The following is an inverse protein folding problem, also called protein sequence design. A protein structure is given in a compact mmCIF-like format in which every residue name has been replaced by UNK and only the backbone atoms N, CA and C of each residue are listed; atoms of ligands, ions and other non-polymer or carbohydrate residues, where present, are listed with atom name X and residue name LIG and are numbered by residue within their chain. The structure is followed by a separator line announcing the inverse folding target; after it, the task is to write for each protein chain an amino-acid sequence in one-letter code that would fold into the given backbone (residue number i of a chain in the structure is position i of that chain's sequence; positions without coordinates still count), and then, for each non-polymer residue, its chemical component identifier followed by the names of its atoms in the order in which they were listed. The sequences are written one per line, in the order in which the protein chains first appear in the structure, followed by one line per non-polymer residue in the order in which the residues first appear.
data_IF_089581005110
#
_entry.id   IF_089581005110
#
_cell.length_a   1.000
_cell.length_b   1.000
_cell.length_c   1.000
_cell.angle_alpha   90.00
_cell.angle_beta   90.00
_cell.angle_gamma   90.00
#
_symmetry.space_group_name_H-M   'P 1'
#
loop_
_entity.id
_entity.type
_entity.pdbx_description
1 polymer ?
#
# COMPACT_ATOMS: atom_id res chain seq x y z
N UNK A 1 -8.10 17.09 -2.52
CA UNK A 1 -7.11 16.71 -1.60
C UNK A 1 -6.71 15.79 -2.39
N UNK A 2 -5.28 16.18 -2.18
CA UNK A 2 -3.76 15.28 -2.99
C UNK A 2 -3.35 13.81 -2.27
N UNK A 3 -3.26 13.18 -3.03
CA UNK A 3 -2.06 11.77 -2.83
C UNK A 3 -1.74 11.37 -4.20
N UNK A 4 -1.06 10.33 -3.71
CA UNK A 4 -0.16 9.53 -4.38
C UNK A 4 -0.18 8.06 -5.05
N UNK A 5 -0.55 7.49 -5.83
CA UNK A 5 -0.57 6.28 -6.10
C UNK A 5 0.90 5.36 -5.42
N UNK A 6 0.35 4.45 -5.32
CA UNK A 6 1.05 3.66 -3.87
C UNK A 6 2.08 3.17 -5.02
N UNK A 7 1.45 2.39 -6.31
CA UNK A 7 2.27 1.47 -7.10
C UNK A 7 2.91 2.46 -8.05
N UNK A 8 2.26 3.04 -8.83
CA UNK A 8 3.35 4.26 -9.57
C UNK A 8 3.51 5.72 -9.56
N UNK A 9 3.27 6.02 -8.36
CA UNK A 9 3.47 7.27 -7.99
C UNK A 9 2.77 8.32 -8.12
N UNK A 10 1.82 7.96 -9.08
CA UNK A 10 1.02 9.38 -9.89
C UNK A 10 0.26 9.70 -8.93
N UNK A 11 0.07 11.28 -9.21
CA UNK A 11 -0.57 12.31 -8.17
C UNK A 11 -2.10 11.79 -8.72
N UNK A 12 -2.63 12.29 -7.68
CA UNK A 12 -4.33 11.51 -7.58
C UNK A 12 -4.97 13.48 -6.66
N UNK A 13 -5.99 13.39 -7.40
CA UNK A 13 -7.07 14.43 -6.73
C UNK A 13 -8.15 13.49 -6.33
N UNK A 14 -8.03 13.42 -5.03
CA UNK A 14 -9.26 12.92 -4.11
C UNK A 14 -9.89 13.98 -4.17
N UNK A 15 -11.56 13.86 -4.20
CA UNK A 15 -12.69 14.77 -4.14
C UNK A 15 -13.62 13.97 -3.13
N UNK A 16 -14.06 14.30 -2.16
CA UNK A 16 -14.70 13.55 -1.02
C UNK A 16 -16.19 14.51 -1.09
N UNK A 17 -16.98 14.32 -1.09
CA UNK A 17 -18.55 14.84 -0.97
C UNK A 17 -18.76 14.49 0.81
N UNK A 18 -19.94 15.29 0.63
CA UNK A 18 -20.47 15.75 2.18
C UNK A 18 -20.79 14.12 2.40
N UNK A 19 -21.30 13.64 1.67
CA UNK A 19 -22.27 12.00 2.25
C UNK A 19 -20.98 10.95 2.69
N UNK A 20 -19.81 11.36 2.51
CA UNK A 20 -18.42 10.82 2.58
C UNK A 20 -17.75 9.67 1.44
N UNK A 21 -18.96 9.68 0.14
CA UNK A 21 -18.45 8.69 -1.10
C UNK A 21 -16.74 9.86 -1.74
N UNK A 22 -16.29 9.30 -1.86
CA UNK A 22 -14.97 9.82 -2.98
C UNK A 22 -15.07 9.45 -3.77
N UNK A 23 -13.99 10.08 -5.01
CA UNK A 23 -13.61 9.72 -6.23
C UNK A 23 -12.29 10.05 -6.75
N UNK A 24 -11.90 9.63 -7.62
CA UNK A 24 -10.64 10.30 -8.29
C UNK A 24 -9.01 9.39 -7.85
N UNK A 25 -9.21 8.08 -7.18
CA UNK A 25 -8.52 6.62 -6.90
C UNK A 25 -9.39 6.47 -6.34
N UNK A 26 -8.75 5.02 -5.38
CA UNK A 26 -9.28 4.13 -4.92
C UNK A 26 -8.67 3.43 -3.52
N UNK A 27 -8.45 3.56 -2.41
CA UNK A 27 -8.38 3.53 -1.21
C UNK A 27 -8.39 2.28 -0.49
N UNK A 28 -7.94 1.31 -0.05
CA UNK A 28 -7.60 0.34 0.30
C UNK A 28 -7.05 0.35 2.08
N UNK A 29 -7.48 1.43 2.78
CA UNK A 29 -6.87 1.03 4.13
C UNK A 29 -5.42 1.80 4.26
N UNK A 30 -5.00 1.92 5.49
CA UNK A 30 -3.71 1.75 6.29
C UNK A 30 -2.74 0.37 6.33
N UNK A 31 -1.68 1.03 5.75
CA UNK A 31 -0.55 0.02 5.53
C UNK A 31 0.29 0.52 6.48
N UNK A 32 0.54 -0.26 7.63
CA UNK A 32 2.08 -0.05 8.35
C UNK A 32 3.40 -0.47 7.76
N UNK A 33 4.67 0.42 8.19
CA UNK A 33 5.57 0.65 7.40
C UNK A 33 6.52 1.32 8.42
N UNK A 34 7.62 -0.11 8.39
CA UNK A 34 8.89 0.62 9.35
C UNK A 34 9.34 1.72 8.84
N UNK A 35 9.34 2.78 9.95
CA UNK A 35 10.18 4.39 9.87
C UNK A 35 11.83 4.25 9.43
N UNK A 36 12.58 4.97 8.60
CA UNK A 36 13.73 5.14 8.82
C UNK A 36 14.10 4.89 10.32
N UNK A 37 15.22 3.70 10.22
CA UNK A 37 16.29 3.93 11.15
C UNK A 37 15.38 3.25 12.37
N UNK A 38 14.24 2.18 12.11
CA UNK A 38 13.44 0.94 12.65
C UNK A 38 14.39 -0.39 13.02
N UNK A 39 14.65 -0.70 14.43
CA UNK A 39 15.36 -1.64 14.53
C UNK A 39 14.70 -2.93 14.26
N UNK A 40 15.21 -3.99 13.72
CA UNK A 40 14.87 -5.20 13.67
C UNK A 40 14.84 -6.09 14.65
N UNK A 41 13.84 -6.32 15.52
CA UNK A 41 13.56 -7.10 16.59
C UNK A 41 12.91 -8.86 16.53
N UNK A 42 12.87 -9.12 15.75
CA UNK A 42 12.44 -10.52 15.24
C UNK A 42 12.10 -11.13 13.94
N UNK A 43 13.12 -12.10 13.62
CA UNK A 43 12.91 -12.79 12.36
C UNK A 43 12.33 -14.08 12.35
N UNK A 44 11.56 -14.50 11.99
CA UNK A 44 10.70 -15.87 11.81
C UNK A 44 10.41 -16.22 10.21
N UNK A 45 10.03 -17.82 9.91
CA UNK A 45 9.37 -17.57 9.12
C UNK A 45 7.82 -18.25 8.73
N UNK A 46 7.18 -17.97 8.11
CA UNK A 46 5.71 -18.45 8.20
C UNK A 46 5.33 -18.66 6.54
N UNK A 47 3.88 -19.16 6.64
CA UNK A 47 3.57 -19.59 5.05
C UNK A 47 2.10 -18.37 4.96
N UNK A 48 2.42 -17.82 3.65
CA UNK A 48 1.34 -17.26 3.31
C UNK A 48 0.77 -17.58 1.75
N UNK A 49 -0.54 -17.83 1.91
CA UNK A 49 -1.44 -18.17 1.11
C UNK A 49 -1.05 -17.39 -0.21
N UNK A 50 -0.33 -17.75 -1.33
CA UNK A 50 -0.23 -16.90 -2.77
C UNK A 50 1.12 -16.52 -2.92
N UNK A 51 1.68 -16.64 -1.51
CA UNK A 51 3.12 -16.30 -1.58
C UNK A 51 4.42 -17.38 -0.71
N UNK A 52 3.39 -18.60 -0.30
CA UNK A 52 4.16 -19.74 0.10
C UNK A 52 5.03 -19.45 1.26
N UNK A 53 6.45 -20.01 1.46
CA UNK A 53 7.32 -19.60 2.62
C UNK A 53 7.78 -18.63 2.61
N UNK A 54 7.47 -17.36 3.61
CA UNK A 54 8.55 -16.05 3.37
C UNK A 54 9.16 -15.88 4.87
N UNK A 55 10.16 -15.35 5.22
CA UNK A 55 10.76 -14.63 6.27
C UNK A 55 10.19 -13.20 6.59
N UNK A 56 9.86 -12.97 7.94
CA UNK A 56 9.11 -12.13 8.16
C UNK A 56 9.78 -11.13 9.15
N UNK A 57 10.33 -10.22 8.93
CA UNK A 57 10.92 -9.05 9.90
C UNK A 57 10.29 -7.98 10.47
N UNK A 58 9.77 -8.41 11.68
CA UNK A 58 9.30 -7.48 12.92
C UNK A 58 10.27 -6.31 13.06
N UNK A 59 10.03 -5.39 13.08
CA UNK A 59 10.27 -3.62 13.74
C UNK A 59 10.18 -3.03 14.84
N UNK A 60 10.86 -2.39 15.65
CA UNK A 60 10.48 -1.46 16.77
C UNK A 60 9.54 -0.66 16.83
N UNK A 61 9.43 -0.21 15.48
CA UNK A 61 8.89 1.76 15.09
C UNK A 61 8.09 1.44 13.62
N UNK A 62 6.87 1.65 14.05
CA UNK A 62 6.16 1.41 12.26
C UNK A 62 5.29 3.03 12.50
N UNK A 63 4.81 3.68 11.08
CA UNK A 63 3.88 4.77 10.69
C UNK A 63 3.11 4.08 9.71
N UNK A 64 1.83 5.13 9.66
CA UNK A 64 1.21 4.39 9.23
C UNK A 64 0.74 5.18 7.75
N UNK A 65 0.80 4.68 6.44
CA UNK A 65 0.44 5.43 5.48
C UNK A 65 -0.82 5.13 5.21
N UNK A 66 -1.48 5.86 4.52
CA UNK A 66 -3.04 5.26 3.26
C UNK A 66 -2.45 4.60 1.63
N UNK A 67 -2.98 3.59 1.31
CA UNK A 67 -2.56 2.84 0.29
C UNK A 67 -3.95 3.22 -0.56
N UNK A 68 -3.13 4.23 -1.70
CA UNK A 68 -4.11 4.41 -2.39
C UNK A 68 -3.49 3.90 -3.89
N UNK A 69 -4.64 3.43 -5.00
CA UNK A 69 -4.12 3.42 -6.59
C UNK A 69 -5.17 4.27 -7.31
N UNK A 70 -4.27 4.62 -8.12
CA UNK A 70 -5.16 5.23 -9.46
C UNK A 70 -5.90 4.34 -10.46
N UNK A 71 -6.92 4.42 -11.32
CA UNK A 71 -7.61 3.62 -12.57
C UNK A 71 -6.85 2.61 -12.54
N UNK A 72 -6.08 3.34 -13.12
CA UNK A 72 -4.70 2.22 -14.26
C UNK A 72 -4.18 0.93 -13.37
N UNK A 73 -4.28 1.33 -12.16
CA UNK A 73 -3.13 0.59 -11.25
C UNK A 73 -3.94 -0.63 -10.61
N UNK A 74 -5.28 0.12 -10.44
CA UNK A 74 -6.28 -0.70 -9.78
C UNK A 74 -7.18 -1.63 -10.86
N UNK A 75 -6.91 -1.34 -12.16
CA UNK A 75 -7.29 -2.42 -12.76
C UNK A 75 -6.36 -2.96 -13.36
N UNK A 76 -5.20 -3.65 -13.01
CA UNK A 76 -4.09 -3.98 -13.16
C UNK A 76 -3.59 -3.98 -14.59
N UNK A 77 -3.60 -2.72 -15.16
CA UNK A 77 -3.01 -3.00 -16.59
C UNK A 77 -0.77 -2.68 -16.68
N UNK A 78 -0.82 -2.45 -15.42
CA UNK A 78 0.57 -2.29 -15.15
C UNK A 78 1.31 -3.92 -14.33
N UNK A 79 0.51 -4.45 -13.48
CA UNK A 79 0.65 -6.05 -13.61
C UNK A 79 0.37 -6.93 -14.85
N UNK A 80 0.37 -6.69 -15.95
CA UNK A 80 0.27 -7.76 -16.61
C UNK A 80 1.87 -7.35 -17.48
N UNK A 81 2.45 -6.09 -17.19
CA UNK A 81 3.80 -5.70 -18.16
C UNK A 81 4.96 -6.58 -17.71
N UNK A 82 5.36 -7.10 -16.60
CA UNK A 82 5.84 -7.66 -16.14
C UNK A 82 6.22 -9.29 -16.28
N UNK A 83 5.07 -10.08 -17.44
CA UNK A 83 5.05 -11.45 -17.95
C UNK A 83 5.99 -11.89 -19.27
#
# INVERSE_FOLDING_TARGET
MKRNCSVCGAELDIKVAKDRSYRGGHYFGEVKVPVEGAKEVELYETEIEGLGKVTVVEHDKYDKFEYWECDRCFHGEERLREK
#
